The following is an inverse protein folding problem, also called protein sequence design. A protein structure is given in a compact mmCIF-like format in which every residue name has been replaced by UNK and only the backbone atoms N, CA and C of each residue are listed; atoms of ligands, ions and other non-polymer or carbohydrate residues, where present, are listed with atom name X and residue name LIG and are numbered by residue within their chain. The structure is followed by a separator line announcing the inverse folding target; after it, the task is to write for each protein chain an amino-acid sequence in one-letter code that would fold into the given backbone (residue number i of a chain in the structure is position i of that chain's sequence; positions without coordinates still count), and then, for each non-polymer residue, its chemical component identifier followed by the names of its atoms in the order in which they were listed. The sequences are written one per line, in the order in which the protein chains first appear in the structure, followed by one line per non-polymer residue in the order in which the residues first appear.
data_IF_183542032807
#
_entry.id   IF_183542032807
#
_cell.length_a   1.000
_cell.length_b   1.000
_cell.length_c   1.000
_cell.angle_alpha   90.00
_cell.angle_beta   90.00
_cell.angle_gamma   90.00
#
_symmetry.space_group_name_H-M   'P 1'
#
loop_
_entity.id
_entity.type
_entity.pdbx_description
1 polymer ?
#
# COMPACT_ATOMS: atom_id res chain seq x y z
N UNK A 1 6.72 -8.33 -15.86
CA UNK A 1 6.69 -7.27 -15.24
C UNK A 1 7.54 -6.24 -15.15
N UNK A 2 8.93 -6.10 -14.83
CA UNK A 2 9.70 -5.23 -14.49
C UNK A 2 9.91 -4.38 -15.52
N UNK A 3 10.88 -4.54 -16.77
CA UNK A 3 10.45 -4.52 -18.25
C UNK A 3 8.89 -3.49 -18.79
N UNK A 4 8.01 -3.92 -18.70
CA UNK A 4 6.70 -3.79 -18.65
C UNK A 4 6.81 -2.05 -17.78
N UNK A 5 6.66 -2.27 -16.45
CA UNK A 5 6.72 -1.09 -15.81
C UNK A 5 7.89 -0.07 -15.99
N UNK A 6 8.83 -0.58 -16.47
CA UNK A 6 9.70 0.57 -16.85
C UNK A 6 9.19 1.19 -17.89
N UNK A 7 9.20 0.41 -18.95
CA UNK A 7 8.77 1.29 -19.91
C UNK A 7 7.18 1.86 -20.02
N UNK A 8 6.51 1.75 -18.94
CA UNK A 8 5.10 2.66 -18.54
C UNK A 8 5.59 3.77 -17.85
N UNK A 9 6.35 3.89 -16.78
CA UNK A 9 6.37 4.52 -15.90
C UNK A 9 5.34 4.39 -15.15
N UNK A 10 5.19 2.56 -14.62
CA UNK A 10 4.39 2.26 -14.03
C UNK A 10 4.70 1.41 -12.42
N UNK A 11 3.94 1.32 -11.53
CA UNK A 11 3.89 0.58 -10.36
C UNK A 11 4.13 -1.00 -10.44
N UNK A 12 5.22 -1.29 -9.97
CA UNK A 12 5.20 -2.73 -9.89
C UNK A 12 4.80 -3.51 -8.92
N UNK A 13 4.14 -4.73 -8.47
CA UNK A 13 3.74 -5.59 -7.37
C UNK A 13 4.84 -6.72 -7.90
N UNK A 14 5.82 -7.19 -7.15
CA UNK A 14 6.79 -8.40 -7.30
C UNK A 14 6.87 -8.96 -5.58
N UNK A 15 6.88 -10.26 -6.45
CA UNK A 15 6.63 -11.47 -4.78
C UNK A 15 8.37 -11.66 -4.72
N UNK A 16 9.54 -11.59 -5.04
CA UNK A 16 10.42 -11.91 -5.05
C UNK A 16 11.59 -10.59 -4.57
N UNK A 17 12.07 -10.88 -3.47
CA UNK A 17 13.41 -10.19 -2.57
C UNK A 17 14.53 -9.24 -4.03
N UNK A 18 15.32 -10.12 -4.83
CA UNK A 18 16.21 -10.05 -5.91
C UNK A 18 15.48 -8.70 -6.63
N UNK A 19 14.25 -9.41 -7.52
CA UNK A 19 13.56 -8.55 -8.54
C UNK A 19 12.71 -7.53 -7.88
N UNK A 20 12.61 -7.44 -6.56
CA UNK A 20 12.02 -5.83 -6.19
C UNK A 20 13.23 -4.99 -6.04
N UNK A 21 14.74 -5.39 -5.49
CA UNK A 21 15.99 -4.54 -5.40
C UNK A 21 16.28 -4.44 -6.93
N UNK A 22 16.47 -4.98 -7.96
CA UNK A 22 16.64 -4.66 -9.56
C UNK A 22 15.68 -3.86 -10.22
N UNK A 23 14.03 -3.40 -9.61
CA UNK A 23 13.26 -3.01 -10.00
C UNK A 23 13.43 -1.67 -9.23
N UNK A 24 14.13 -1.60 -8.01
CA UNK A 24 14.54 -0.21 -7.49
C UNK A 24 15.43 0.49 -8.30
N UNK A 25 16.85 -0.36 -8.34
CA UNK A 25 17.91 0.10 -8.76
C UNK A 25 17.48 0.61 -10.11
N UNK A 26 16.56 0.13 -11.08
CA UNK A 26 15.90 0.82 -12.06
C UNK A 26 14.65 2.11 -11.92
N UNK A 27 14.93 2.57 -11.01
CA UNK A 27 13.76 3.64 -10.73
C UNK A 27 12.64 3.90 -10.54
N UNK A 28 12.09 2.39 -10.90
CA UNK A 28 10.29 1.77 -10.61
C UNK A 28 10.24 1.49 -9.20
N UNK A 29 8.79 2.47 -9.22
CA UNK A 29 8.07 2.38 -8.15
C UNK A 29 7.57 0.75 -7.49
N UNK A 30 7.85 0.21 -6.47
CA UNK A 30 7.43 -1.10 -6.29
C UNK A 30 6.42 -1.39 -4.70
N UNK A 31 5.73 -1.78 -5.52
CA UNK A 31 4.30 -1.88 -4.21
C UNK A 31 4.40 -3.48 -3.15
N UNK A 32 4.30 -3.52 -2.39
CA UNK A 32 3.81 -5.28 -1.93
C UNK A 32 2.11 -5.23 -1.50
N UNK A 33 1.56 -5.77 -0.59
CA UNK A 33 0.18 -6.09 -0.14
C UNK A 33 -0.60 -5.05 0.55
N UNK A 34 0.27 -4.10 1.39
CA UNK A 34 -0.03 -3.58 2.71
C UNK A 34 0.19 -2.38 1.49
N UNK A 35 0.93 -1.96 0.61
CA UNK A 35 0.60 -0.94 -0.52
C UNK A 35 -0.57 -1.09 -1.57
N UNK A 36 -0.97 -1.91 -1.73
CA UNK A 36 -2.34 -2.22 -2.16
C UNK A 36 -3.18 -1.94 -1.45
N UNK A 37 -3.67 -2.25 -0.23
CA UNK A 37 -4.52 -2.28 0.31
C UNK A 37 -4.98 -0.43 1.09
N UNK A 38 -3.94 0.32 1.18
CA UNK A 38 -3.36 1.43 1.29
C UNK A 38 -4.16 2.46 0.14
N UNK A 39 -3.63 1.58 -1.17
CA UNK A 39 -4.03 2.54 -2.31
C UNK A 39 -5.37 2.24 -2.42
N UNK A 40 -6.30 0.65 -2.20
CA UNK A 40 -7.29 0.58 -2.45
C UNK A 40 -8.38 1.79 -1.44
N UNK A 41 -8.28 1.75 0.19
CA UNK A 41 -8.71 3.13 0.72
C UNK A 41 -8.57 4.38 0.24
N UNK A 42 -7.04 5.14 -0.59
CA UNK A 42 -7.29 6.05 -0.84
C UNK A 42 -8.15 6.51 -2.33
N UNK A 43 -7.74 5.03 -2.81
CA UNK A 43 -9.40 5.33 -3.90
C UNK A 43 -10.59 5.26 -3.66
N UNK A 44 -11.09 5.01 -2.53
CA UNK A 44 -12.24 4.62 -2.00
C UNK A 44 -12.61 3.37 -2.64
N UNK A 45 -12.02 2.25 -2.81
CA UNK A 45 -12.62 1.21 -3.28
C UNK A 45 -12.74 0.40 -2.25
N UNK A 46 -11.76 0.51 -0.98
CA UNK A 46 -11.85 -0.01 0.27
C UNK A 46 -12.87 1.16 1.31
N UNK A 47 -13.60 1.02 2.16
CA UNK A 47 -13.43 1.56 3.29
C UNK A 47 -12.62 1.66 4.47
N UNK A 48 -13.00 2.66 5.16
CA UNK A 48 -11.72 2.24 6.27
C UNK A 48 -11.69 0.74 7.11
N UNK A 49 -13.12 0.45 7.25
CA UNK A 49 -13.04 -0.53 8.27
C UNK A 49 -12.63 -1.97 7.36
N UNK A 50 -12.47 -1.71 5.99
CA UNK A 50 -12.26 -3.19 5.07
C UNK A 50 -10.93 -2.87 4.86
N UNK A 51 -10.26 -1.73 4.84
CA UNK A 51 -8.99 -1.48 4.62
C UNK A 51 -8.36 -2.14 6.49
N UNK A 52 -8.37 -1.98 6.86
CA UNK A 52 -8.12 -1.91 8.40
C UNK A 52 -7.94 -3.70 8.47
N UNK A 53 -9.54 -4.03 8.30
CA UNK A 53 -9.57 -5.41 8.10
C UNK A 53 -8.22 -6.43 7.69
N UNK A 54 -8.47 -5.96 6.47
CA UNK A 54 -7.61 -6.73 5.52
C UNK A 54 -6.22 -6.35 5.74
N UNK A 55 -5.38 -5.41 6.64
CA UNK A 55 -4.09 -5.11 7.09
C UNK A 55 -3.76 -6.48 8.27
N UNK A 56 -5.05 -6.64 8.68
CA UNK A 56 -5.39 -7.56 10.04
C UNK A 56 -5.17 -9.25 9.29
N UNK A 57 -5.75 -8.68 8.30
CA UNK A 57 -5.65 -10.39 7.92
C UNK A 57 -4.28 -10.69 7.02
N UNK A 58 -3.65 -9.70 6.61
CA UNK A 58 -2.62 -9.75 5.82
C UNK A 58 -1.81 -10.51 7.16
N UNK A 59 -1.90 -10.07 8.20
CA UNK A 59 -0.54 -10.67 9.42
C UNK A 59 -1.25 -11.65 10.00
N UNK A 60 -2.24 -12.21 9.51
CA UNK A 60 -2.68 -13.80 10.09
C UNK A 60 -2.13 -14.51 8.75
N UNK A 61 -2.43 -14.33 7.67
CA UNK A 61 -1.52 -15.28 6.37
C UNK A 61 0.06 -14.93 6.07
N UNK A 62 0.73 -13.74 5.84
CA UNK A 62 1.84 -14.01 6.04
C UNK A 62 2.68 -13.26 7.12
N UNK A 63 4.26 -13.73 7.24
CA UNK A 63 4.94 -12.24 8.33
C UNK A 63 4.74 -11.13 8.21
N UNK A 64 4.29 -10.41 8.99
CA UNK A 64 4.38 -8.81 9.48
C UNK A 64 5.02 -8.65 10.67
N UNK A 65 6.00 -7.98 10.90
CA UNK A 65 6.59 -7.38 11.90
C UNK A 65 5.31 -6.73 12.47
N UNK A 66 5.30 -6.35 13.92
CA UNK A 66 4.82 -5.82 14.64
C UNK A 66 4.69 -4.52 14.27
N UNK A 67 6.28 -3.42 14.09
CA UNK A 67 6.73 -2.59 13.31
C UNK A 67 5.95 -2.08 12.23
N UNK A 68 6.06 -3.11 11.26
CA UNK A 68 5.21 -2.52 9.83
C UNK A 68 4.20 -2.51 10.03
N UNK A 69 3.11 -3.70 11.09
CA UNK A 69 2.08 -3.35 11.10
C UNK A 69 1.17 -2.30 12.28
N UNK A 70 2.01 -1.97 12.55
CA UNK A 70 1.66 -0.61 13.40
C UNK A 70 1.97 0.50 12.52
N UNK A 71 2.93 0.89 11.77
CA UNK A 71 3.11 1.61 10.62
C UNK A 71 1.61 1.67 9.79
N UNK A 72 1.70 0.59 9.49
CA UNK A 72 0.38 0.42 8.27
C UNK A 72 -0.71 1.23 8.97
N UNK A 73 -1.11 0.50 10.29
CA UNK A 73 -2.02 1.57 10.74
C UNK A 73 -2.14 2.58 11.01
N UNK A 74 -1.19 2.86 12.13
CA UNK A 74 -0.70 4.79 11.89
C UNK A 74 -1.15 5.60 10.77
N UNK A 75 -0.75 4.89 9.21
CA UNK A 75 -0.73 6.07 8.36
C UNK A 75 -2.17 5.31 7.77
N UNK A 76 -2.70 4.76 7.53
CA UNK A 76 -4.20 4.30 7.42
C UNK A 76 -4.88 5.27 8.46
N UNK A 77 -4.71 5.32 9.64
CA UNK A 77 -5.50 6.45 10.25
C UNK A 77 -5.24 7.84 10.17
N UNK A 78 -4.25 8.23 10.07
CA UNK A 78 -4.01 9.80 9.47
C UNK A 78 -4.17 9.68 8.18
N UNK A 79 -4.13 8.72 7.38
CA UNK A 79 -5.66 9.30 5.94
C UNK A 79 -6.91 9.83 5.90
N UNK A 80 -7.45 8.50 7.16
CA UNK A 80 -8.91 9.22 7.44
C UNK A 80 -9.14 10.39 8.37
N UNK A 81 -8.05 11.17 8.44
CA UNK A 81 -8.18 12.44 9.27
C UNK A 81 -8.12 13.65 8.02
N UNK A 82 -7.31 13.21 7.04
CA UNK A 82 -7.37 14.11 5.74
C UNK A 82 -8.51 14.34 5.34
N UNK A 83 -9.09 12.88 4.63
CA UNK A 83 -10.53 13.37 3.72
C UNK A 83 -11.58 13.34 4.58
N UNK A 84 -11.57 13.50 5.95
CA UNK A 84 -12.89 14.17 7.16
C UNK A 84 -12.76 16.76 6.65
N UNK A 85 -11.22 16.79 6.28
CA UNK A 85 -11.08 17.95 6.42
C UNK A 85 -11.82 18.59 4.70
N UNK A 86 -11.70 17.55 3.88
CA UNK A 86 -12.67 18.08 2.64
C UNK A 86 -13.88 18.49 2.34
N UNK A 87 -14.61 18.16 3.17
CA UNK A 87 -16.13 18.24 3.49
C UNK A 87 -16.43 19.12 3.95
N UNK A 88 -15.77 20.29 4.33
CA UNK A 88 -16.33 21.34 5.10
C UNK A 88 -16.49 23.13 4.15
N UNK A 89 -16.05 22.94 2.77
CA UNK A 89 -15.96 24.12 1.90
C UNK A 89 -16.52 23.74 0.56
N UNK A 90 -17.85 23.81 1.13
CA UNK A 90 -18.93 24.60 0.15
C UNK A 90 -19.61 25.74 1.00
#
# INVERSE_FOLDING_TARGET
VIYYAYQKNAIALLDDSSARCFARNLGIKVRGSLGIIIEGYKRKILSYEEARKSIDKLAEVMYLSAEVYGMAIEFLKSLKSTHNTSAHTL
#
